data_IF_411951277745
#
_entry.id   IF_411951277745
#
_cell.length_a   1.000
_cell.length_b   1.000
_cell.length_c   1.000
_cell.angle_alpha   90.00
_cell.angle_beta   90.00
_cell.angle_gamma   90.00
#
_symmetry.space_group_name_H-M   'P 1'
#
loop_
_entity.id
_entity.type
_entity.pdbx_description
1 polymer ?
#
# COMPACT_ATOMS: atom_id res chain seq x y z
N UNK A 1 8.82 -14.18 28.82
CA UNK A 1 7.84 -14.80 29.77
C UNK A 1 6.92 -14.02 30.02
N UNK A 2 7.30 -12.58 31.03
CA UNK A 2 5.94 -12.24 31.24
C UNK A 2 4.86 -11.24 30.37
N UNK A 3 5.81 -10.65 29.71
CA UNK A 3 4.70 -10.11 28.39
C UNK A 3 3.76 -10.95 27.85
N UNK A 4 4.34 -12.04 27.23
CA UNK A 4 3.21 -12.83 26.87
C UNK A 4 2.02 -13.43 27.59
N UNK A 5 1.35 -13.82 28.81
CA UNK A 5 1.13 -13.99 29.98
C UNK A 5 0.25 -12.57 29.65
N UNK A 6 0.69 -11.34 29.43
CA UNK A 6 0.13 -10.22 29.77
C UNK A 6 -1.03 -9.83 28.70
N UNK A 7 0.10 -10.17 27.51
CA UNK A 7 -0.93 -9.86 26.11
C UNK A 7 -1.73 -11.19 25.70
N UNK A 8 -1.46 -12.42 26.29
CA UNK A 8 -2.89 -13.56 26.00
C UNK A 8 -3.66 -13.29 27.06
N UNK A 9 -3.53 -12.57 28.28
CA UNK A 9 -4.91 -12.11 29.21
C UNK A 9 -5.44 -10.77 28.49
N UNK A 10 -4.86 -9.97 27.65
CA UNK A 10 -5.70 -9.13 26.97
C UNK A 10 -6.53 -9.76 26.21
N UNK A 11 -5.82 -10.37 25.27
CA UNK A 11 -6.19 -10.85 23.88
C UNK A 11 -7.78 -11.87 23.99
N UNK A 12 -7.68 -12.95 25.41
CA UNK A 12 -8.59 -13.49 25.70
C UNK A 12 -9.97 -12.61 26.10
N UNK A 13 -9.68 -11.13 26.41
CA UNK A 13 -11.25 -10.85 26.92
C UNK A 13 -10.93 -9.77 25.95
N UNK A 14 -10.58 -9.40 24.91
CA UNK A 14 -10.83 -8.61 23.68
C UNK A 14 -11.64 -9.25 22.91
N UNK A 15 -10.74 -10.24 22.25
CA UNK A 15 -11.36 -11.11 21.13
C UNK A 15 -11.06 -12.55 20.99
N UNK A 16 -10.93 -13.14 22.88
CA UNK A 16 -10.92 -14.53 22.87
C UNK A 16 -9.61 -15.37 22.22
N UNK A 17 -9.87 -15.66 20.70
CA UNK A 17 -8.76 -16.77 19.89
C UNK A 17 -9.31 -16.10 18.67
N UNK A 18 -8.73 -17.08 17.51
CA UNK A 18 -8.60 -16.75 16.27
C UNK A 18 -9.66 -17.82 15.75
N UNK A 19 -10.72 -17.42 14.88
CA UNK A 19 -12.07 -18.42 14.68
C UNK A 19 -11.25 -19.81 14.04
N UNK A 20 -11.36 -21.25 14.43
CA UNK A 20 -10.91 -22.60 14.26
C UNK A 20 -10.71 -22.69 12.72
N UNK A 21 -11.29 -22.43 11.85
CA UNK A 21 -10.86 -22.17 10.05
C UNK A 21 -9.97 -21.72 9.56
N UNK A 22 -9.46 -20.30 10.20
CA UNK A 22 -8.35 -19.50 10.18
C UNK A 22 -6.99 -20.08 10.80
N UNK A 23 -6.95 -20.76 12.11
CA UNK A 23 -5.78 -21.49 12.74
C UNK A 23 -5.65 -22.94 11.47
N UNK A 24 -6.43 -23.37 10.78
CA UNK A 24 -6.27 -24.47 10.39
C UNK A 24 -5.43 -24.19 8.54
N UNK A 25 -6.31 -22.91 8.47
CA UNK A 25 -5.79 -22.50 7.44
C UNK A 25 -3.85 -21.68 7.12
N UNK A 26 -4.16 -21.42 8.53
CA UNK A 26 -2.31 -20.79 8.78
C UNK A 26 -1.50 -21.92 8.99
N UNK A 27 -1.58 -23.02 9.08
CA UNK A 27 -1.21 -24.00 9.46
C UNK A 27 -0.81 -24.48 7.99
N UNK A 28 -1.76 -24.27 7.16
CA UNK A 28 -1.57 -24.97 5.77
C UNK A 28 -0.72 -24.22 4.97
N UNK A 29 -0.87 -22.76 5.21
CA UNK A 29 0.05 -21.79 4.66
C UNK A 29 1.36 -21.80 5.15
N UNK A 30 1.85 -22.23 5.87
CA UNK A 30 2.95 -22.58 6.80
C UNK A 30 3.74 -23.68 6.43
N UNK A 31 2.88 -24.94 6.72
CA UNK A 31 3.94 -25.76 6.27
C UNK A 31 3.64 -26.64 4.96
N UNK A 32 2.64 -25.76 3.98
CA UNK A 32 2.64 -26.12 2.51
C UNK A 32 3.25 -25.99 2.06
N UNK A 33 3.32 -26.03 0.35
CA UNK A 33 3.79 -25.20 -0.73
C UNK A 33 4.24 -24.13 -0.56
N UNK A 34 5.34 -23.81 -0.64
CA UNK A 34 5.73 -22.23 -0.95
C UNK A 34 5.86 -21.55 -2.08
N UNK A 35 5.20 -22.36 -3.48
CA UNK A 35 5.38 -21.85 -4.73
C UNK A 35 4.89 -20.52 -5.02
N UNK A 36 3.70 -20.39 -4.23
CA UNK A 36 2.71 -19.31 -4.85
C UNK A 36 2.85 -17.98 -4.19
N UNK A 37 4.13 -18.25 -2.95
CA UNK A 37 4.40 -17.13 -2.44
C UNK A 37 5.87 -16.57 -3.04
N UNK A 38 6.52 -17.42 -3.91
CA UNK A 38 7.05 -17.27 -4.92
C UNK A 38 6.73 -16.40 -6.36
N UNK A 39 5.91 -17.17 -6.29
CA UNK A 39 5.22 -16.71 -7.83
C UNK A 39 4.35 -14.95 -7.27
N UNK A 40 3.96 -15.25 -5.82
CA UNK A 40 3.72 -13.38 -5.73
C UNK A 40 4.56 -12.63 -4.89
N UNK A 41 6.04 -13.10 -5.02
CA UNK A 41 6.94 -12.06 -4.81
C UNK A 41 7.15 -11.47 -6.19
N UNK A 42 7.36 -12.51 -7.66
CA UNK A 42 8.19 -11.87 -8.50
C UNK A 42 6.86 -11.11 -9.07
N UNK A 43 5.65 -11.76 -8.51
CA UNK A 43 4.54 -10.57 -9.18
C UNK A 43 4.55 -9.10 -8.59
N UNK A 44 4.55 -8.95 -7.32
CA UNK A 44 4.47 -7.92 -6.55
C UNK A 44 6.26 -6.95 -7.00
N UNK A 45 7.22 -7.46 -7.15
CA UNK A 45 8.40 -7.33 -7.71
C UNK A 45 8.38 -6.46 -9.38
N UNK A 46 7.67 -6.65 -10.26
CA UNK A 46 7.29 -6.61 -11.17
C UNK A 46 5.98 -5.16 -11.23
N UNK A 47 5.25 -5.45 -10.73
CA UNK A 47 4.06 -4.02 -10.21
C UNK A 47 4.23 -3.29 -9.47
N UNK A 48 5.54 -3.25 -8.87
CA UNK A 48 6.63 -2.52 -7.96
C UNK A 48 7.71 -1.35 -9.01
N UNK A 49 7.93 -2.15 -9.79
CA UNK A 49 8.65 -1.54 -11.12
C UNK A 49 8.44 -0.52 -11.94
N UNK A 50 6.68 -0.70 -12.15
CA UNK A 50 5.91 -0.17 -13.38
C UNK A 50 5.19 0.68 -12.54
N UNK A 51 4.83 0.45 -11.16
CA UNK A 51 4.78 1.76 -10.09
C UNK A 51 5.37 2.83 -10.07
N UNK A 52 6.69 2.85 -9.81
CA UNK A 52 7.68 3.51 -9.45
C UNK A 52 8.57 4.35 -10.40
N UNK A 53 8.44 3.63 -11.73
CA UNK A 53 8.80 4.30 -13.20
C UNK A 53 7.39 5.41 -13.38
N UNK A 54 6.61 4.40 -13.18
CA UNK A 54 5.38 5.33 -13.85
C UNK A 54 5.38 6.79 -13.02
N UNK A 55 5.41 6.10 -11.93
CA UNK A 55 5.03 7.87 -9.88
C UNK A 55 5.90 8.38 -10.76
N UNK A 56 7.38 8.04 -10.97
CA UNK A 56 8.68 9.20 -11.26
C UNK A 56 8.51 9.72 -12.77
N UNK A 57 7.33 9.11 -13.37
CA UNK A 57 7.16 10.37 -14.86
C UNK A 57 6.62 11.22 -14.61
N UNK A 58 5.90 11.13 -13.53
CA UNK A 58 4.78 12.30 -13.38
C UNK A 58 5.56 13.99 -12.96
N UNK A 59 4.41 14.80 -13.43
CA UNK A 59 5.11 15.86 -13.29
C UNK A 59 4.54 16.48 -11.54
N UNK A 60 5.92 16.73 -10.81
CA UNK A 60 5.85 16.93 -9.59
C UNK A 60 5.50 16.00 -8.47
N UNK A 61 6.06 14.45 -8.82
CA UNK A 61 6.32 13.29 -7.96
C UNK A 61 7.48 12.99 -8.26
N UNK A 62 8.22 12.13 -7.26
CA UNK A 62 9.31 11.18 -6.62
C UNK A 62 8.83 10.38 -6.21
N UNK A 63 9.59 9.20 -6.52
CA UNK A 63 9.12 8.01 -5.68
C UNK A 63 10.13 6.97 -5.64
N UNK A 64 11.24 6.96 -4.14
CA UNK A 64 11.87 5.86 -4.03
C UNK A 64 11.07 4.51 -4.11
N UNK A 65 12.20 3.59 -4.56
CA UNK A 65 12.12 2.43 -4.90
C UNK A 65 11.68 1.60 -3.21
N UNK A 66 10.29 0.79 -3.13
CA UNK A 66 10.38 0.44 -1.94
C UNK A 66 11.18 -0.95 -1.91
N UNK A 67 11.59 -1.74 -0.79
CA UNK A 67 12.46 -2.76 -0.39
C UNK A 67 11.75 -4.05 -0.15
N UNK A 68 10.40 -3.78 0.38
CA UNK A 68 9.30 -4.60 0.44
C UNK A 68 8.02 -4.08 0.90
N UNK A 69 6.84 -5.06 1.54
CA UNK A 69 5.75 -4.43 1.01
C UNK A 69 5.23 -4.87 -0.08
N UNK A 70 4.05 -3.87 -0.02
CA UNK A 70 3.33 -3.54 -1.68
C UNK A 70 2.46 -2.41 -1.74
N UNK A 71 3.06 -1.31 -0.87
CA UNK A 71 3.01 0.37 -0.86
C UNK A 71 4.02 0.96 -1.36
N UNK A 72 3.95 1.97 -2.02
CA UNK A 72 4.72 3.25 -2.72
C UNK A 72 4.28 4.45 -2.06
N UNK A 73 5.29 5.11 -1.40
CA UNK A 73 5.20 6.44 -0.70
C UNK A 73 6.13 7.43 -1.45
N UNK A 74 5.33 7.95 -2.53
CA UNK A 74 5.80 8.96 -3.32
C UNK A 74 5.59 10.58 -2.41
N UNK A 75 7.03 11.21 -2.96
CA UNK A 75 6.55 12.26 -2.67
C UNK A 75 5.85 13.61 -3.67
N UNK A 76 4.95 14.00 -3.11
CA UNK A 76 4.09 14.65 -4.01
C UNK A 76 4.16 16.56 -3.88
N UNK A 77 5.31 16.56 -2.78
CA UNK A 77 5.37 18.16 -2.78
C UNK A 77 5.94 19.37 -3.39
N UNK A 78 6.07 18.72 -4.81
CA UNK A 78 6.17 19.91 -6.01
C UNK A 78 5.07 19.87 -6.80
N UNK A 79 3.71 19.10 -6.49
CA UNK A 79 2.66 18.95 -7.15
C UNK A 79 1.57 20.30 -6.71
N UNK A 80 2.21 20.94 -6.14
CA UNK A 80 1.33 22.39 -4.96
C UNK A 80 0.43 22.03 -4.29
N UNK A 81 0.04 20.47 -4.30
CA UNK A 81 -1.26 20.22 -3.48
C UNK A 81 -0.24 19.92 -1.48
N UNK A 82 -1.60 20.00 -1.12
CA UNK A 82 -1.48 19.54 0.36
C UNK A 82 -2.02 17.56 0.36
N UNK A 83 -0.77 16.33 0.69
CA UNK A 83 -0.90 15.22 0.65
C UNK A 83 -2.13 14.90 0.89
N UNK A 84 -3.30 15.05 1.99
CA UNK A 84 -4.64 15.08 1.68
C UNK A 84 -5.76 15.32 1.09
N UNK A 85 -5.51 16.53 0.75
CA UNK A 85 -6.53 17.12 -0.64
C UNK A 85 -6.25 16.47 -1.62
N UNK A 86 -5.15 16.15 -2.31
CA UNK A 86 -4.64 15.95 -3.39
C UNK A 86 -5.24 14.29 -3.28
N UNK A 87 -5.08 13.26 -2.23
CA UNK A 87 -6.02 11.91 -1.84
C UNK A 87 -7.12 12.21 -2.19
N UNK A 88 -7.87 13.14 -1.54
CA UNK A 88 -9.18 13.26 -2.00
C UNK A 88 -9.18 13.67 -3.34
N UNK A 89 -9.31 14.44 -3.89
CA UNK A 89 -9.32 15.12 -5.33
C UNK A 89 -9.03 14.08 -6.17
N UNK A 90 -7.95 12.98 -6.34
CA UNK A 90 -7.74 12.11 -7.31
C UNK A 90 -8.99 10.96 -6.90
N UNK A 91 -9.68 10.73 -5.56
CA UNK A 91 -10.54 9.84 -5.47
C UNK A 91 -12.08 10.67 -6.21
N UNK A 92 -12.15 11.69 -5.75
CA UNK A 92 -13.82 12.30 -5.98
C UNK A 92 -13.74 12.48 -8.01
N UNK A 93 -12.84 13.56 -8.27
CA UNK A 93 -12.58 13.67 -9.66
C UNK A 93 -11.92 12.44 -10.45
N UNK A 94 -11.06 11.94 -9.75
CA UNK A 94 -10.14 10.33 -10.88
C UNK A 94 -10.48 9.56 -10.87
N UNK A 95 -11.49 8.86 -9.69
CA UNK A 95 -11.34 7.45 -9.16
C UNK A 95 -10.05 7.01 -8.58
N UNK A 96 -9.23 7.35 -8.42
CA UNK A 96 -7.81 6.97 -7.93
C UNK A 96 -7.99 7.11 -6.25
N UNK A 97 -8.39 6.33 -5.56
CA UNK A 97 -7.91 6.21 -4.00
C UNK A 97 -6.51 5.67 -3.87
N UNK A 98 -5.96 7.15 -3.00
CA UNK A 98 -5.00 7.35 -2.20
C UNK A 98 -4.89 7.28 -0.46
N UNK A 99 -3.80 7.12 -0.40
CA UNK A 99 -4.25 7.64 1.63
C UNK A 99 -2.56 8.78 1.86
N UNK A 100 -3.44 9.93 2.33
CA UNK A 100 -2.90 11.16 2.72
C UNK A 100 -1.67 10.30 3.39
N UNK A 101 -0.44 11.18 3.24
CA UNK A 101 0.49 10.96 4.25
C UNK A 101 0.35 11.22 5.76
N UNK A 102 0.10 12.36 5.94
CA UNK A 102 -0.43 12.53 7.43
C UNK A 102 -1.27 11.91 7.70
N UNK A 103 -1.81 10.80 7.54
CA UNK A 103 -2.58 9.61 8.39
C UNK A 103 -1.81 8.88 9.30
N UNK A 104 -0.06 8.92 8.52
CA UNK A 104 0.74 8.15 9.06
C UNK A 104 1.39 8.96 10.15
N UNK A 105 1.55 9.99 10.57
CA UNK A 105 1.90 10.99 11.49
C UNK A 105 2.00 12.61 10.64
N UNK A 106 2.45 13.30 11.12
CA UNK A 106 2.52 14.76 10.92
C UNK A 106 3.91 15.12 9.93
N UNK A 107 5.00 14.18 9.83
CA UNK A 107 6.08 14.20 8.91
C UNK A 107 5.67 13.45 7.65
N UNK A 108 4.84 12.69 7.35
CA UNK A 108 4.01 12.27 6.25
C UNK A 108 3.28 13.32 5.43
N UNK A 109 3.39 15.14 5.52
CA UNK A 109 3.24 15.91 4.95
C UNK A 109 3.65 15.96 3.28
N UNK A 110 3.40 16.14 2.52
CA UNK A 110 3.94 16.33 0.90
C UNK A 110 4.28 14.70 0.56
N UNK A 111 3.91 13.72 0.80
CA UNK A 111 3.50 12.34 1.07
C UNK A 111 2.31 11.69 0.65
N UNK A 112 2.20 10.30 -0.43
CA UNK A 112 0.82 9.76 -0.17
C UNK A 112 1.24 8.50 -0.11
N UNK A 113 0.20 7.67 -0.04
CA UNK A 113 0.06 6.25 0.38
C UNK A 113 -0.41 5.49 -0.87
N UNK A 114 0.77 4.62 -1.93
CA UNK A 114 -0.28 3.83 -3.18
C UNK A 114 -0.07 2.38 -2.79
N UNK A 115 -1.08 1.72 -2.77
CA UNK A 115 -1.03 0.37 -2.76
C UNK A 115 -1.39 -0.45 -4.38
N UNK A 116 0.32 -1.37 -4.62
CA UNK A 116 0.20 -2.16 -5.55
C UNK A 116 -0.42 -3.09 -5.41
N UNK A 117 -0.79 -3.67 -4.71
CA UNK A 117 -1.92 -5.16 -4.35
C UNK A 117 -2.53 -4.72 -5.53
N UNK A 118 -2.56 -4.86 -7.13
CA UNK A 118 -4.05 -4.58 -7.59
C UNK A 118 -3.04 -5.72 -9.02
N UNK A 119 -3.76 -5.47 -10.13
CA UNK A 119 -3.59 -6.43 -11.53
C UNK A 119 -2.38 -4.77 -11.79
N UNK A 120 -1.66 -5.02 -12.70
CA UNK A 120 -1.17 -4.68 -13.39
C UNK A 120 -1.55 -3.54 -14.51
N UNK A 121 -2.61 -4.05 -15.31
CA UNK A 121 -3.66 -3.26 -15.91
C UNK A 121 -4.31 -1.93 -15.00
N UNK A 122 -4.81 -2.44 -13.97
CA UNK A 122 -5.53 -1.19 -13.04
C UNK A 122 -4.44 -0.31 -12.51
N UNK A 123 -3.07 -0.89 -12.67
CA UNK A 123 -1.99 0.40 -11.78
C UNK A 123 -1.24 0.93 -13.09
N UNK A 124 -1.55 0.89 -14.32
CA UNK A 124 -0.78 1.57 -15.86
C UNK A 124 -2.45 2.56 -15.35
N UNK A 125 -3.70 2.15 -15.74
CA UNK A 125 -5.33 3.45 -15.68
C UNK A 125 -4.65 4.00 -14.69
N UNK A 126 -4.42 3.41 -13.60
CA UNK A 126 -4.45 4.99 -12.24
C UNK A 126 -3.37 5.88 -12.64
N UNK A 127 -2.01 5.38 -13.01
CA UNK A 127 -1.41 6.34 -13.08
C UNK A 127 -1.38 7.16 -14.33
N UNK A 128 -2.36 6.62 -15.85
CA UNK A 128 -2.76 7.77 -16.44
C UNK A 128 -3.63 8.80 -15.91
N UNK A 129 -4.43 8.04 -15.27
CA UNK A 129 -5.77 9.17 -14.26
C UNK A 129 -4.80 9.93 -13.39
N UNK A 130 -3.85 9.89 -12.90
CA UNK A 130 -3.38 10.40 -11.89
C UNK A 130 -2.38 11.71 -12.95
N UNK A 131 -2.17 11.19 -14.23
CA UNK A 131 -1.22 11.93 -15.16
C UNK A 131 -2.36 13.12 -15.38
N UNK A 132 -3.40 12.95 -16.26
CA UNK A 132 -4.57 13.79 -17.15
C UNK A 132 -5.15 14.24 -15.81
N UNK A 133 -5.27 13.92 -14.57
CA UNK A 133 -5.55 14.87 -13.42
C UNK A 133 -4.44 16.02 -12.97
N UNK A 134 -3.26 15.83 -12.82
CA UNK A 134 -2.02 16.55 -12.99
C UNK A 134 -2.07 17.96 -13.64
N UNK A 135 -1.94 17.67 -14.79
CA UNK A 135 -2.17 18.07 -16.26
C UNK A 135 -3.02 19.54 -16.38
N UNK A 136 -4.04 19.14 -15.31
CA UNK A 136 -5.04 20.13 -15.63
C UNK A 136 -4.57 21.59 -14.69
#
# INVERSE_FOLDING_TARGET
AHLYDKVRKLAVNCWSCVNAPSQYAGIAAIDGPQDDVDKMMRAFDRRRKVVVEGLNALPGISCITPKGAFYAFPNVSKTGWKAKKLASALLEDAGVALIGGPDFGILGEGYVRLSYANSEENILRALERIEAFLAK
#
